data_IF_531823603341
#
_entry.id   IF_531823603341
#
_cell.length_a   1.000
_cell.length_b   1.000
_cell.length_c   1.000
_cell.angle_alpha   90.00
_cell.angle_beta   90.00
_cell.angle_gamma   90.00
#
_symmetry.space_group_name_H-M   'P 1'
#
loop_
_entity.id
_entity.type
_entity.pdbx_description
1 polymer ?
2 polymer ?
3 non-polymer ?
#
# COMPACT_ATOMS: atom_id res chain seq x y z
N UNK A 1 -8.43 -14.33 11.55
CA UNK A 1 -9.37 -13.34 11.07
C UNK A 1 -8.73 -12.34 10.13
N UNK A 2 -8.99 -12.50 8.83
CA UNK A 2 -8.41 -11.65 7.80
C UNK A 2 -9.51 -11.24 6.82
N UNK A 3 -10.04 -10.03 7.01
CA UNK A 3 -11.00 -9.44 6.08
C UNK A 3 -10.26 -8.70 4.98
N UNK A 4 -10.77 -8.80 3.76
CA UNK A 4 -10.11 -8.15 2.65
C UNK A 4 -11.01 -7.88 1.45
N UNK A 5 -10.89 -6.72 0.84
CA UNK A 5 -11.66 -6.34 -0.32
C UNK A 5 -10.76 -6.29 -1.56
N UNK A 6 -11.41 -6.30 -2.72
CA UNK A 6 -10.70 -6.29 -3.99
C UNK A 6 -11.38 -5.31 -4.93
N UNK A 7 -10.60 -4.43 -5.56
CA UNK A 7 -11.14 -3.52 -6.55
C UNK A 7 -11.64 -4.33 -7.75
N UNK A 8 -12.42 -3.66 -8.60
CA UNK A 8 -12.95 -4.34 -9.76
C UNK A 8 -11.88 -4.95 -10.63
N UNK A 9 -10.73 -4.27 -10.73
CA UNK A 9 -9.65 -4.72 -11.60
C UNK A 9 -8.71 -5.68 -10.87
N UNK A 10 -9.27 -6.82 -10.47
CA UNK A 10 -8.51 -7.90 -9.87
C UNK A 10 -8.93 -9.21 -10.52
N UNK A 11 -7.94 -10.05 -10.85
CA UNK A 11 -8.23 -11.35 -11.40
C UNK A 11 -9.09 -12.16 -10.44
N UNK A 12 -10.12 -12.81 -10.98
CA UNK A 12 -10.94 -13.69 -10.16
C UNK A 12 -10.12 -14.80 -9.53
N UNK A 13 -9.05 -15.24 -10.21
CA UNK A 13 -8.15 -16.21 -9.62
C UNK A 13 -7.68 -15.76 -8.24
N UNK A 14 -7.19 -14.53 -8.14
CA UNK A 14 -6.67 -14.02 -6.88
C UNK A 14 -7.77 -13.99 -5.81
N UNK A 15 -8.96 -13.53 -6.19
CA UNK A 15 -10.07 -13.54 -5.23
C UNK A 15 -10.38 -14.95 -4.78
N UNK A 16 -10.38 -15.92 -5.71
CA UNK A 16 -10.64 -17.31 -5.34
C UNK A 16 -9.63 -17.80 -4.32
N UNK A 17 -8.35 -17.49 -4.53
CA UNK A 17 -7.33 -17.92 -3.58
C UNK A 17 -7.57 -17.31 -2.20
N UNK A 18 -7.88 -16.01 -2.15
CA UNK A 18 -8.19 -15.37 -0.88
C UNK A 18 -9.32 -16.11 -0.16
N UNK A 19 -10.38 -16.44 -0.89
CA UNK A 19 -11.48 -17.21 -0.31
C UNK A 19 -10.98 -18.53 0.22
N UNK A 20 -10.10 -19.20 -0.53
CA UNK A 20 -9.78 -20.59 -0.21
C UNK A 20 -8.88 -20.70 1.02
N UNK A 21 -7.96 -19.75 1.22
CA UNK A 21 -6.91 -19.96 2.20
C UNK A 21 -6.49 -18.66 2.86
N UNK A 22 -6.20 -18.74 4.15
CA UNK A 22 -5.74 -17.64 4.97
C UNK A 22 -6.29 -17.80 6.38
N UNK A 23 -6.39 -16.67 7.09
CA UNK A 23 -7.13 -16.65 8.34
C UNK A 23 -8.60 -16.85 8.04
N UNK A 24 -9.50 -16.55 8.99
CA UNK A 24 -10.92 -16.55 8.64
C UNK A 24 -11.13 -15.52 7.53
N UNK A 25 -11.62 -15.97 6.39
CA UNK A 25 -11.72 -15.12 5.21
C UNK A 25 -13.11 -14.50 5.14
N UNK A 26 -13.13 -13.20 4.85
CA UNK A 26 -14.32 -12.38 4.69
C UNK A 26 -13.87 -11.23 3.82
N UNK A 27 -14.79 -10.64 3.08
CA UNK A 27 -14.47 -9.56 2.14
C UNK A 27 -15.50 -8.45 2.21
N UNK A 28 -15.41 -7.59 3.24
CA UNK A 28 -16.33 -6.44 3.34
C UNK A 28 -15.84 -5.17 2.68
N UNK A 29 -16.58 -4.08 2.85
CA UNK A 29 -16.19 -2.79 2.25
C UNK A 29 -14.91 -2.25 2.88
N UNK A 30 -14.84 -2.26 4.22
CA UNK A 30 -13.72 -1.67 4.95
C UNK A 30 -12.57 -2.65 5.10
N UNK A 31 -12.82 -3.79 5.74
CA UNK A 31 -11.87 -4.90 5.76
C UNK A 31 -10.57 -4.60 6.49
N UNK A 32 -9.66 -5.57 6.47
CA UNK A 32 -8.32 -5.44 7.02
C UNK A 32 -7.23 -5.36 5.97
N UNK A 33 -7.44 -5.97 4.81
CA UNK A 33 -6.48 -5.98 3.71
C UNK A 33 -7.12 -5.29 2.51
N UNK A 34 -6.36 -4.43 1.87
CA UNK A 34 -6.82 -3.67 0.70
C UNK A 34 -6.01 -4.15 -0.50
N UNK A 35 -6.64 -4.89 -1.39
CA UNK A 35 -5.97 -5.47 -2.54
C UNK A 35 -6.45 -4.85 -3.85
N UNK A 36 -5.53 -4.75 -4.80
CA UNK A 36 -5.82 -4.18 -6.11
C UNK A 36 -4.71 -4.59 -7.07
N UNK A 37 -5.07 -4.71 -8.35
CA UNK A 37 -4.08 -4.85 -9.40
C UNK A 37 -3.96 -3.58 -10.24
N UNK A 38 -4.49 -2.47 -9.74
CA UNK A 38 -4.47 -1.23 -10.48
C UNK A 38 -4.53 -0.06 -9.53
N UNK A 39 -4.03 1.09 -10.00
CA UNK A 39 -4.00 2.30 -9.20
C UNK A 39 -4.28 3.55 -10.03
N UNK A 40 -4.86 3.39 -11.23
CA UNK A 40 -5.08 4.51 -12.12
C UNK A 40 -6.48 5.09 -11.91
N UNK A 41 -7.50 4.47 -12.49
CA UNK A 41 -8.88 4.90 -12.32
C UNK A 41 -9.82 3.75 -11.98
N UNK A 42 -9.46 2.90 -11.01
CA UNK A 42 -10.42 1.88 -10.54
C UNK A 42 -11.01 2.29 -9.19
N UNK A 43 -11.86 1.41 -8.63
CA UNK A 43 -12.28 1.54 -7.25
C UNK A 43 -11.18 1.91 -6.25
N UNK A 44 -9.93 1.58 -6.56
CA UNK A 44 -8.84 1.80 -5.61
C UNK A 44 -8.70 3.28 -5.25
N UNK A 45 -9.02 4.18 -6.17
CA UNK A 45 -8.93 5.60 -5.87
C UNK A 45 -9.73 5.95 -4.61
N UNK A 46 -10.83 5.24 -4.36
CA UNK A 46 -11.64 5.47 -3.17
C UNK A 46 -10.89 5.15 -1.89
N UNK A 47 -9.80 4.37 -1.97
CA UNK A 47 -8.90 4.23 -0.83
C UNK A 47 -7.96 5.43 -0.76
N UNK A 48 -7.25 5.71 -1.86
CA UNK A 48 -6.19 6.71 -1.84
C UNK A 48 -6.68 8.05 -1.33
N UNK A 49 -7.95 8.39 -1.64
CA UNK A 49 -8.51 9.68 -1.26
C UNK A 49 -9.43 9.58 -0.04
N UNK A 50 -9.39 8.48 0.68
CA UNK A 50 -10.05 8.41 1.97
C UNK A 50 -9.21 9.10 3.04
N UNK A 51 -9.88 9.49 4.13
CA UNK A 51 -9.13 10.03 5.27
C UNK A 51 -8.22 8.98 5.88
N UNK A 52 -8.61 7.70 5.78
CA UNK A 52 -7.78 6.64 6.35
C UNK A 52 -6.42 6.57 5.67
N UNK A 53 -6.41 6.68 4.33
CA UNK A 53 -5.13 6.73 3.62
C UNK A 53 -4.32 7.95 4.06
N UNK A 54 -4.97 9.11 4.13
CA UNK A 54 -4.28 10.33 4.56
C UNK A 54 -3.69 10.16 5.95
N UNK A 55 -4.45 9.54 6.85
CA UNK A 55 -4.03 9.40 8.24
C UNK A 55 -3.28 8.10 8.51
N UNK A 56 -2.74 7.47 7.47
CA UNK A 56 -1.91 6.27 7.61
C UNK A 56 -2.68 5.10 8.24
N UNK A 57 -3.98 5.01 7.95
CA UNK A 57 -4.78 3.86 8.37
C UNK A 57 -5.18 2.98 7.19
N UNK A 58 -4.51 3.14 6.06
CA UNK A 58 -4.85 2.35 4.87
C UNK A 58 -3.64 2.28 3.96
N UNK A 59 -3.18 1.06 3.68
CA UNK A 59 -2.16 0.79 2.68
C UNK A 59 -2.74 -0.17 1.65
N UNK A 60 -2.65 0.19 0.37
CA UNK A 60 -3.08 -0.67 -0.70
C UNK A 60 -1.93 -1.59 -1.09
N UNK A 61 -2.20 -2.90 -1.13
CA UNK A 61 -1.23 -3.89 -1.57
C UNK A 61 -1.65 -4.45 -2.93
N UNK A 62 -0.67 -4.75 -3.77
CA UNK A 62 -0.96 -5.33 -5.08
C UNK A 62 -1.47 -6.76 -4.89
N UNK A 63 -2.57 -7.08 -5.56
CA UNK A 63 -3.22 -8.37 -5.34
C UNK A 63 -2.32 -9.54 -5.74
N UNK A 64 -1.28 -9.29 -6.53
CA UNK A 64 -0.33 -10.34 -6.85
C UNK A 64 0.40 -10.84 -5.61
N UNK A 65 0.31 -10.13 -4.48
CA UNK A 65 0.74 -10.72 -3.21
C UNK A 65 0.16 -12.11 -3.04
N UNK A 66 -1.13 -12.27 -3.37
CA UNK A 66 -1.77 -13.57 -3.24
C UNK A 66 -1.19 -14.57 -4.22
N UNK A 67 -0.86 -14.14 -5.44
CA UNK A 67 -0.18 -15.02 -6.37
C UNK A 67 1.15 -15.48 -5.81
N UNK A 68 1.92 -14.56 -5.21
CA UNK A 68 3.21 -14.92 -4.63
C UNK A 68 3.05 -15.95 -3.52
N UNK A 69 2.03 -15.79 -2.67
CA UNK A 69 1.80 -16.77 -1.61
C UNK A 69 1.38 -18.10 -2.21
N UNK A 70 0.48 -18.07 -3.19
CA UNK A 70 0.02 -19.31 -3.81
C UNK A 70 1.18 -20.11 -4.38
N UNK A 71 2.24 -19.43 -4.84
CA UNK A 71 3.42 -20.08 -5.39
C UNK A 71 4.54 -20.18 -4.37
N UNK A 72 4.29 -19.79 -3.12
CA UNK A 72 5.18 -20.09 -2.01
C UNK A 72 4.80 -21.46 -1.45
N UNK A 73 5.49 -21.89 -0.39
CA UNK A 73 5.17 -23.19 0.21
C UNK A 73 3.70 -23.11 0.60
N UNK A 74 3.40 -22.38 1.68
CA UNK A 74 2.03 -22.19 2.13
C UNK A 74 1.65 -20.73 2.31
N UNK A 75 2.10 -20.15 3.42
CA UNK A 75 1.85 -18.76 3.78
C UNK A 75 3.11 -18.07 4.26
N UNK A 76 4.18 -18.82 4.54
CA UNK A 76 5.43 -18.31 5.05
C UNK A 76 6.09 -17.38 4.04
N UNK A 77 7.05 -16.60 4.54
CA UNK A 77 7.83 -15.71 3.69
C UNK A 77 6.85 -14.75 2.99
N UNK A 78 7.22 -14.29 1.79
CA UNK A 78 6.38 -13.37 1.03
C UNK A 78 5.96 -12.11 1.80
N UNK A 79 6.95 -11.35 2.28
CA UNK A 79 6.64 -10.13 3.01
C UNK A 79 5.73 -9.16 2.27
N UNK A 80 4.83 -8.53 3.03
CA UNK A 80 3.87 -7.62 2.42
C UNK A 80 4.55 -6.43 1.76
N UNK A 81 5.57 -5.88 2.41
CA UNK A 81 6.17 -4.64 1.97
C UNK A 81 6.56 -4.60 0.51
N UNK A 82 6.79 -5.78 -0.07
CA UNK A 82 7.19 -5.83 -1.48
C UNK A 82 6.02 -5.53 -2.41
N UNK A 83 4.79 -5.61 -1.91
CA UNK A 83 3.61 -5.45 -2.74
C UNK A 83 2.85 -4.16 -2.45
N UNK A 84 3.50 -3.21 -1.78
CA UNK A 84 2.91 -1.89 -1.61
C UNK A 84 2.56 -1.34 -2.98
N UNK A 85 1.31 -0.93 -3.15
CA UNK A 85 0.82 -0.40 -4.41
C UNK A 85 0.53 1.09 -4.25
N UNK A 86 1.46 1.97 -4.57
CA UNK A 86 1.23 3.41 -4.38
C UNK A 86 0.40 4.00 -5.50
N UNK A 87 -0.15 5.19 -5.31
CA UNK A 87 -0.90 5.85 -6.38
C UNK A 87 -0.11 5.96 -7.67
N UNK A 88 -0.80 5.73 -8.80
CA UNK A 88 -0.12 5.68 -10.08
C UNK A 88 0.62 6.97 -10.40
N UNK A 89 0.12 8.11 -9.88
CA UNK A 89 0.79 9.38 -10.13
C UNK A 89 2.19 9.40 -9.55
N UNK A 90 2.49 8.53 -8.59
CA UNK A 90 3.82 8.44 -8.01
C UNK A 90 4.70 7.43 -8.71
N UNK A 91 4.11 6.37 -9.29
CA UNK A 91 4.88 5.20 -9.69
C UNK A 91 5.98 5.56 -10.68
N UNK A 92 5.69 6.45 -11.64
CA UNK A 92 6.70 6.81 -12.62
C UNK A 92 7.98 7.31 -11.95
N UNK A 93 7.84 8.15 -10.92
CA UNK A 93 9.00 8.69 -10.23
C UNK A 93 9.62 7.69 -9.26
N UNK A 94 8.80 6.81 -8.67
CA UNK A 94 9.34 5.80 -7.77
C UNK A 94 10.29 4.89 -8.52
N UNK A 95 9.86 4.38 -9.68
CA UNK A 95 10.70 3.50 -10.48
C UNK A 95 12.03 4.18 -10.79
N UNK A 96 11.98 5.39 -11.35
CA UNK A 96 13.20 6.07 -11.76
C UNK A 96 14.14 6.28 -10.58
N UNK A 97 13.60 6.76 -9.45
CA UNK A 97 14.45 7.03 -8.29
C UNK A 97 15.12 5.76 -7.80
N UNK A 98 14.44 4.62 -7.88
CA UNK A 98 15.04 3.35 -7.48
C UNK A 98 16.03 2.87 -8.54
N UNK A 99 15.65 2.97 -9.82
CA UNK A 99 16.49 2.43 -10.87
C UNK A 99 17.76 3.23 -11.11
N UNK A 100 17.73 4.53 -10.81
CA UNK A 100 18.83 5.40 -11.17
C UNK A 100 20.14 4.93 -10.56
N UNK A 101 21.25 5.36 -11.19
CA UNK A 101 22.58 5.06 -10.71
C UNK A 101 23.00 6.08 -9.64
N UNK A 102 24.01 5.68 -8.85
CA UNK A 102 24.43 6.52 -7.73
C UNK A 102 24.98 7.86 -8.23
N UNK A 103 25.58 7.88 -9.41
CA UNK A 103 26.10 9.14 -9.95
C UNK A 103 25.01 10.03 -10.53
N UNK A 104 23.74 9.64 -10.42
CA UNK A 104 22.64 10.42 -10.97
C UNK A 104 21.79 11.01 -9.85
N UNK A 105 21.00 10.20 -9.16
CA UNK A 105 20.17 10.63 -8.03
C UNK A 105 19.55 12.01 -8.31
N UNK A 106 18.80 12.07 -9.40
CA UNK A 106 18.19 13.33 -9.83
C UNK A 106 16.94 13.60 -8.99
N UNK A 107 16.89 14.78 -8.37
CA UNK A 107 15.73 15.22 -7.62
C UNK A 107 15.85 16.69 -7.23
N UNK B 1 18.99 -10.17 9.01
CA UNK B 1 18.74 -8.91 8.33
C UNK B 1 17.40 -8.29 8.76
N UNK B 2 17.47 -7.21 9.51
CA UNK B 2 16.27 -6.52 9.96
C UNK B 2 15.93 -5.38 9.01
N UNK B 3 14.65 -5.30 8.63
CA UNK B 3 14.12 -4.20 7.84
C UNK B 3 12.62 -4.41 7.66
N UNK B 4 11.80 -3.62 8.37
CA UNK B 4 10.35 -3.78 8.27
C UNK B 4 9.92 -3.68 6.82
N UNK B 5 8.86 -4.42 6.48
CA UNK B 5 8.37 -4.51 5.13
C UNK B 5 9.04 -5.59 4.30
N UNK B 6 10.32 -5.85 4.55
CA UNK B 6 11.01 -6.98 3.94
C UNK B 6 10.96 -8.21 4.82
N UNK B 7 10.79 -8.03 6.12
CA UNK B 7 10.56 -9.11 7.07
C UNK B 7 9.10 -9.11 7.52
N UNK B 8 8.24 -8.41 6.78
CA UNK B 8 6.82 -8.29 7.10
C UNK B 8 6.11 -9.61 6.87
N UNK B 9 6.54 -10.64 7.60
CA UNK B 9 5.98 -11.98 7.48
C UNK B 9 5.06 -12.31 8.66
N UNK B 10 5.21 -11.62 9.79
CA UNK B 10 4.45 -11.97 10.98
C UNK B 10 2.96 -11.78 10.77
N UNK B 11 2.19 -12.72 11.32
CA UNK B 11 0.73 -12.66 11.23
C UNK B 11 0.20 -11.41 11.93
N UNK B 12 -1.01 -11.02 11.54
CA UNK B 12 -1.75 -9.88 12.07
C UNK B 12 -1.35 -8.57 11.39
N UNK B 13 -0.27 -8.55 10.60
CA UNK B 13 0.12 -7.35 9.87
C UNK B 13 -0.77 -7.18 8.65
N UNK B 14 -1.34 -6.00 8.48
CA UNK B 14 -2.35 -5.78 7.45
C UNK B 14 -2.29 -4.34 6.97
N UNK B 15 -3.31 -3.92 6.21
CA UNK B 15 -3.29 -2.62 5.57
C UNK B 15 -3.46 -1.47 6.55
N UNK B 16 -3.99 -1.73 7.75
CA UNK B 16 -4.12 -0.69 8.77
C UNK B 16 -2.87 -0.59 9.62
N UNK B 17 -2.25 -1.72 9.94
CA UNK B 17 -1.04 -1.72 10.74
C UNK B 17 0.20 -1.33 9.94
N UNK B 18 0.20 -1.59 8.63
CA UNK B 18 1.47 -1.60 7.90
C UNK B 18 2.11 -0.22 7.86
N UNK B 19 1.35 0.81 7.44
CA UNK B 19 1.94 2.13 7.32
C UNK B 19 2.63 2.55 8.61
N UNK B 20 2.01 2.28 9.74
CA UNK B 20 2.62 2.62 11.03
C UNK B 20 3.82 1.73 11.33
N UNK B 21 3.83 0.50 10.82
CA UNK B 21 4.97 -0.38 11.03
C UNK B 21 6.25 0.25 10.47
N UNK B 22 6.25 0.58 9.18
CA UNK B 22 7.44 1.14 8.55
C UNK B 22 7.89 2.41 9.27
N UNK B 23 6.95 3.32 9.52
CA UNK B 23 7.30 4.58 10.17
C UNK B 23 7.98 4.34 11.51
N UNK B 24 7.57 3.29 12.22
CA UNK B 24 8.12 2.99 13.54
C UNK B 24 9.46 2.27 13.48
N UNK B 25 9.92 1.89 12.29
CA UNK B 25 11.04 0.97 12.16
C UNK B 25 12.36 1.73 12.12
N UNK B 26 13.30 1.45 13.01
CA UNK B 26 14.56 2.23 13.00
C UNK B 26 15.34 2.11 11.70
N UNK B 27 15.27 0.98 11.02
CA UNK B 27 16.07 0.75 9.81
C UNK B 27 15.16 0.41 8.64
N UNK B 28 15.26 1.19 7.56
CA UNK B 28 14.45 0.98 6.38
C UNK B 28 15.32 0.89 5.13
N UNK B 29 14.97 -0.05 4.25
CA UNK B 29 15.70 -0.22 2.99
C UNK B 29 15.36 0.91 2.02
N UNK B 30 16.20 1.05 1.01
CA UNK B 30 16.06 2.17 0.07
C UNK B 30 14.72 2.12 -0.64
N UNK B 31 14.29 0.94 -1.07
CA UNK B 31 13.02 0.83 -1.80
C UNK B 31 11.87 1.37 -0.96
N UNK B 32 11.85 1.08 0.33
CA UNK B 32 10.77 1.52 1.19
C UNK B 32 10.95 2.95 1.66
N UNK B 33 12.20 3.42 1.77
CA UNK B 33 12.45 4.85 1.95
C UNK B 33 11.85 5.65 0.80
N UNK B 34 12.02 5.17 -0.43
CA UNK B 34 11.50 5.87 -1.59
C UNK B 34 9.97 5.85 -1.60
N UNK B 35 9.38 4.67 -1.48
CA UNK B 35 7.92 4.57 -1.55
C UNK B 35 7.28 5.42 -0.45
N UNK B 36 7.82 5.34 0.77
CA UNK B 36 7.25 6.11 1.88
C UNK B 36 7.28 7.60 1.56
N UNK B 37 8.45 8.11 1.17
CA UNK B 37 8.56 9.52 0.83
C UNK B 37 7.61 9.90 -0.29
N UNK B 38 7.44 9.02 -1.28
CA UNK B 38 6.50 9.30 -2.35
C UNK B 38 5.06 9.34 -1.85
N UNK B 39 4.70 8.39 -0.98
CA UNK B 39 3.34 8.38 -0.44
C UNK B 39 3.09 9.58 0.46
N UNK B 40 4.08 9.97 1.26
CA UNK B 40 3.90 11.14 2.12
C UNK B 40 3.63 12.40 1.29
N UNK B 41 4.32 12.54 0.16
CA UNK B 41 4.07 13.67 -0.72
C UNK B 41 2.62 13.69 -1.19
N UNK B 42 2.12 12.54 -1.63
CA UNK B 42 0.73 12.44 -2.07
C UNK B 42 -0.23 12.82 -0.95
N UNK B 43 -0.01 12.26 0.25
CA UNK B 43 -0.91 12.54 1.36
C UNK B 43 -0.83 14.01 1.78
N UNK B 44 0.36 14.60 1.73
CA UNK B 44 0.49 16.02 2.03
C UNK B 44 -0.37 16.86 1.09
N UNK B 45 -0.36 16.53 -0.21
CA UNK B 45 -1.07 17.34 -1.18
C UNK B 45 -2.58 17.22 -1.03
N UNK B 46 -3.08 16.07 -0.58
CA UNK B 46 -4.51 15.98 -0.28
C UNK B 46 -4.87 16.92 0.87
N UNK B 47 -4.10 16.88 1.95
CA UNK B 47 -4.34 17.80 3.05
C UNK B 47 -4.29 19.25 2.59
N UNK B 48 -3.20 19.63 1.92
CA UNK B 48 -3.01 21.02 1.52
C UNK B 48 -4.02 21.45 0.46
N UNK B 49 -4.60 20.49 -0.27
CA UNK B 49 -5.73 20.82 -1.14
C UNK B 49 -6.95 21.21 -0.32
N UNK B 50 -7.22 20.46 0.75
CA UNK B 50 -8.39 20.74 1.58
C UNK B 50 -8.26 22.09 2.28
N UNK B 51 -7.05 22.45 2.71
CA UNK B 51 -6.89 23.70 3.45
C UNK B 51 -6.79 24.90 2.54
N UNK B 52 -6.47 24.70 1.26
CA UNK B 52 -6.26 25.80 0.32
C UNK B 52 -7.42 25.97 -0.65
N UNK B 53 -7.79 24.93 -1.38
CA UNK B 53 -8.85 25.06 -2.39
C UNK B 53 -8.48 26.27 -3.25
N UNK B 54 -9.49 27.03 -3.65
CA UNK B 54 -9.30 28.40 -4.09
C UNK B 54 -10.29 29.36 -3.46
N UNK B 55 -11.35 28.86 -2.81
CA UNK B 55 -12.40 29.69 -2.24
C UNK B 55 -12.41 29.70 -0.73
N UNK B 56 -11.92 28.64 -0.08
CA UNK B 56 -12.04 28.52 1.36
C UNK B 56 -11.32 29.69 2.03
N UNK B 57 -12.01 30.32 2.98
CA UNK B 57 -11.46 31.44 3.72
C UNK B 57 -11.18 31.03 5.16
N UNK B 58 -10.21 31.73 5.76
CA UNK B 58 -9.78 31.49 7.14
C UNK B 58 -10.30 32.66 7.97
N UNK B 59 -11.36 32.42 8.75
CA UNK B 59 -11.96 33.53 9.48
C UNK B 59 -12.56 33.09 10.81
N UNK B 60 -12.41 33.90 11.87
CA UNK B 60 -13.04 33.64 13.18
C UNK B 60 -14.42 34.29 13.34
X LIG C 1 12.59 -2.70 3.56
#
# INVERSE_FOLDING_TARGET
>A
GQRGWFCGSVSQDLRQFWVAEGGTISDPRAADFLFSCDASHPDTLRIYQSLDYIEDNATVFHAYYLSAVANAKIKNSVALGHFILPPACLQKEIRRKIGSFIWEQDQ
>B
YRCSGCIAVEKSLNSRNFSKLLHSCPYQCDRHKVIVEAEDRYKSELRKSLICNKKILLTP
>C hetero
1 ZN ZN
#
